data_IF_372295179169
#
_entry.id   IF_372295179169
#
_cell.length_a   1.000
_cell.length_b   1.000
_cell.length_c   1.000
_cell.angle_alpha   90.00
_cell.angle_beta   90.00
_cell.angle_gamma   90.00
#
_symmetry.space_group_name_H-M   'P 1'
#
loop_
_entity.id
_entity.type
_entity.pdbx_description
1 polymer ?
#
# COMPACT_ATOMS: atom_id res chain seq x y z
N UNK A 1 4.96 18.88 -10.74
CA UNK A 1 4.82 17.97 -9.47
C UNK A 1 5.60 16.79 -9.80
N UNK A 2 6.21 16.14 -9.60
CA UNK A 2 6.51 15.10 -9.78
C UNK A 2 5.59 14.08 -9.95
N UNK A 3 5.80 12.94 -11.10
CA UNK A 3 5.12 11.89 -11.24
C UNK A 3 5.21 10.73 -10.26
N UNK A 4 4.20 10.34 -9.33
CA UNK A 4 4.22 9.50 -8.37
C UNK A 4 5.35 8.29 -8.87
N UNK A 5 5.97 7.96 -8.36
CA UNK A 5 6.80 6.45 -8.62
C UNK A 5 5.75 5.29 -8.75
N UNK A 6 6.50 4.48 -9.61
CA UNK A 6 5.42 2.97 -10.29
C UNK A 6 5.64 2.46 -9.48
N UNK A 7 6.58 2.12 -8.66
CA UNK A 7 6.99 1.15 -7.54
C UNK A 7 7.80 2.28 -6.24
N UNK A 8 7.17 1.73 -4.71
CA UNK A 8 7.88 2.61 -3.52
C UNK A 8 7.61 1.65 -2.46
N UNK A 9 8.87 2.15 -1.16
CA UNK A 9 8.94 1.11 -0.09
C UNK A 9 7.77 2.36 0.76
N UNK A 10 7.45 1.63 1.71
CA UNK A 10 6.67 2.55 2.87
C UNK A 10 7.61 3.66 2.82
N UNK A 11 6.66 4.54 3.54
CA UNK A 11 7.06 5.65 4.14
C UNK A 11 7.17 5.66 5.97
N UNK A 12 8.43 6.52 6.22
CA UNK A 12 8.42 6.59 7.41
C UNK A 12 6.97 6.13 8.38
N UNK A 13 6.42 7.20 8.09
CA UNK A 13 4.90 7.49 8.72
C UNK A 13 3.80 5.99 8.43
N UNK A 14 3.74 5.11 7.09
CA UNK A 14 3.03 3.91 7.05
C UNK A 14 3.77 2.78 7.80
N UNK A 15 5.18 2.68 7.91
CA UNK A 15 5.87 1.52 9.02
C UNK A 15 5.38 2.18 10.07
N UNK A 16 5.59 2.72 10.87
CA UNK A 16 5.43 3.35 11.83
C UNK A 16 3.81 3.07 12.49
N UNK A 17 2.75 3.14 11.73
CA UNK A 17 1.13 2.95 12.01
C UNK A 17 1.18 1.08 11.47
N UNK A 18 1.55 1.05 10.74
CA UNK A 18 1.44 -0.80 10.81
C UNK A 18 2.06 -1.44 11.77
N UNK A 19 3.52 -0.49 12.49
CA UNK A 19 4.09 -1.41 13.42
C UNK A 19 3.15 -1.05 14.65
N UNK A 20 2.55 0.01 14.99
CA UNK A 20 1.31 0.21 15.43
C UNK A 20 0.33 -1.13 15.94
N UNK A 21 0.02 -1.73 15.25
CA UNK A 21 -0.87 -2.90 14.97
C UNK A 21 -0.14 -4.14 15.02
N UNK A 22 1.11 -4.24 14.21
CA UNK A 22 1.79 -5.74 13.76
C UNK A 22 3.26 -6.23 14.83
N UNK A 23 3.47 -4.99 15.46
CA UNK A 23 4.69 -4.36 16.12
C UNK A 23 5.97 -5.19 15.51
N UNK A 24 6.51 -5.94 15.58
CA UNK A 24 7.96 -7.31 15.01
C UNK A 24 7.66 -7.79 13.88
N UNK A 25 5.94 -8.34 14.14
CA UNK A 25 6.24 -9.64 12.90
C UNK A 25 5.71 -9.64 11.62
N UNK A 26 5.77 -8.33 11.13
CA UNK A 26 6.33 -8.17 9.68
C UNK A 26 7.79 -7.55 9.16
N UNK A 27 8.68 -7.81 7.92
CA UNK A 27 9.54 -7.31 7.99
C UNK A 27 8.99 -6.11 7.16
N UNK A 28 9.02 -4.69 7.37
CA UNK A 28 8.41 -3.62 7.00
C UNK A 28 9.28 -3.29 5.63
N UNK A 29 10.54 -3.42 5.47
CA UNK A 29 11.89 -2.87 4.56
C UNK A 29 11.97 -3.85 3.52
N UNK A 30 10.66 -5.24 3.47
CA UNK A 30 10.63 -5.96 2.45
C UNK A 30 9.18 -5.62 1.40
N UNK A 31 8.41 -4.77 2.27
CA UNK A 31 7.25 -4.49 1.55
C UNK A 31 7.50 -3.26 0.58
N UNK A 32 6.62 -3.16 -0.38
CA UNK A 32 6.80 -2.42 -1.58
C UNK A 32 4.81 -1.86 -2.05
N UNK A 33 4.68 -0.66 -2.19
CA UNK A 33 3.79 -0.11 -2.70
C UNK A 33 3.45 -0.09 -3.99
N UNK A 34 3.09 -0.95 -5.04
CA UNK A 34 2.57 -0.77 -6.86
C UNK A 34 1.99 -0.25 -7.13
N UNK A 35 1.96 0.93 -7.85
CA UNK A 35 1.15 1.83 -8.56
C UNK A 35 0.98 1.20 -10.23
N UNK A 36 0.77 -0.33 -10.26
CA UNK A 36 0.50 -0.94 -11.07
C UNK A 36 -0.10 -2.42 -11.24
N UNK A 37 -0.85 -2.72 -12.08
CA UNK A 37 -1.64 -4.10 -12.60
C UNK A 37 -0.84 -5.37 -11.55
N UNK A 38 -1.56 -5.90 -10.82
CA UNK A 38 -0.56 -7.36 -10.37
C UNK A 38 -0.81 -8.42 -11.73
N UNK A 39 -1.96 -8.09 -11.89
CA UNK A 39 -2.44 -9.07 -13.24
C UNK A 39 -3.47 -8.41 -14.32
N UNK A 40 -3.47 -8.67 -15.32
CA UNK A 40 -4.17 -8.18 -16.51
C UNK A 40 -5.58 -7.72 -16.25
N UNK A 41 -6.21 -8.76 -15.62
CA UNK A 41 -7.92 -8.34 -15.51
C UNK A 41 -7.53 -7.64 -14.11
N UNK A 42 -7.00 -7.51 -13.08
CA UNK A 42 -6.81 -6.62 -11.86
C UNK A 42 -7.93 -4.98 -12.03
N UNK A 43 -9.09 -5.17 -11.20
CA UNK A 43 -9.93 -3.88 -11.71
C UNK A 43 -9.28 -2.63 -10.99
N UNK A 44 -9.83 -1.35 -11.83
CA UNK A 44 -8.89 -0.36 -11.17
C UNK A 44 -9.51 0.01 -8.81
N UNK A 45 -10.83 -0.32 -8.38
CA UNK A 45 -11.11 -0.20 -7.58
C UNK A 45 -10.93 -1.40 -6.28
N UNK A 46 -10.46 -2.40 -7.36
CA UNK A 46 -9.45 -3.17 -5.93
C UNK A 46 -8.33 -3.05 -5.51
N UNK A 47 -7.70 -3.12 -4.41
CA UNK A 47 -6.08 -3.05 -4.02
C UNK A 47 -5.77 -4.85 -3.88
N UNK A 48 -4.71 -5.22 -4.12
CA UNK A 48 -3.96 -6.74 -3.92
C UNK A 48 -2.98 -6.50 -3.06
N UNK A 49 -2.53 -7.78 -2.66
CA UNK A 49 -1.39 -7.89 -1.78
C UNK A 49 -1.11 -9.51 -1.73
N UNK A 50 -0.83 -10.06 -2.60
CA UNK A 50 -0.46 -12.33 -2.77
C UNK A 50 0.47 -12.62 -2.41
N UNK A 51 1.62 -11.78 -2.71
CA UNK A 51 3.12 -11.84 -2.93
C UNK A 51 3.83 -11.09 -1.37
N UNK A 52 3.36 -10.24 -0.99
CA UNK A 52 3.82 -9.32 0.48
C UNK A 52 4.25 -8.64 -0.20
N UNK A 53 3.51 -7.72 -1.40
CA UNK A 53 3.79 -6.28 -1.90
C UNK A 53 2.10 -6.00 -2.21
N UNK A 54 2.01 -4.67 -1.81
CA UNK A 54 0.32 -3.86 -1.68
C UNK A 54 0.27 -3.36 -3.57
N UNK A 55 -0.84 -3.58 -4.48
CA UNK A 55 -0.73 -3.46 -5.85
C UNK A 55 -2.04 -2.60 -5.95
N UNK A 56 -1.94 -1.62 -6.22
CA UNK A 56 -2.94 -0.59 -6.67
C UNK A 56 -2.89 -0.36 -8.23
N UNK A 57 -4.06 -0.63 -8.83
CA UNK A 57 -4.26 -0.18 -10.18
C UNK A 57 -3.86 1.44 -10.38
N UNK A 58 -3.20 1.21 -11.79
CA UNK A 58 -2.38 2.35 -11.89
C UNK A 58 -3.60 3.72 -12.26
N UNK A 59 -5.10 3.22 -12.47
CA UNK A 59 -6.13 4.60 -12.50
C UNK A 59 -6.69 4.20 -10.69
N UNK A 60 -6.17 3.27 -10.07
CA UNK A 60 -6.85 3.58 -8.70
C UNK A 60 -7.09 5.01 -8.18
N UNK A 61 -8.55 5.22 -7.52
CA UNK A 61 -8.67 6.86 -7.01
C UNK A 61 -7.94 6.29 -5.48
N UNK A 62 -7.99 5.46 -5.12
CA UNK A 62 -7.34 4.91 -3.72
C UNK A 62 -5.75 5.12 -3.38
N UNK A 63 -5.29 5.45 -4.44
CA UNK A 63 -3.51 5.78 -4.31
C UNK A 63 -3.43 6.92 -3.43
N UNK A 64 -2.41 6.37 -2.67
CA UNK A 64 -1.86 7.88 -1.42
C UNK A 64 -0.54 7.85 -1.55
N UNK A 65 -0.02 8.87 -1.63
CA UNK A 65 1.96 9.00 -1.62
C UNK A 65 2.09 8.48 -0.10
N UNK A 66 1.49 8.67 0.60
CA UNK A 66 1.49 8.21 1.89
C UNK A 66 0.14 8.13 2.82
N UNK A 67 -0.28 6.81 3.22
CA UNK A 67 -1.31 6.45 3.92
C UNK A 67 -1.27 6.70 5.25
N UNK A 68 -0.17 6.78 5.88
CA UNK A 68 -0.66 7.75 7.18
C UNK A 68 -0.91 9.02 7.46
N UNK A 69 -0.85 9.85 6.46
CA UNK A 69 -1.40 11.03 6.39
C UNK A 69 -2.60 11.11 5.50
N UNK A 70 -3.34 9.98 5.03
CA UNK A 70 -4.71 9.76 4.21
C UNK A 70 -5.35 9.62 5.41
N UNK A 71 -7.46 9.67 4.79
CA UNK A 71 -8.16 9.98 5.94
C UNK A 71 -7.94 8.34 6.32
N UNK A 72 -8.71 8.26 7.33
CA UNK A 72 -8.76 7.03 8.20
C UNK A 72 -9.33 5.63 7.56
N UNK A 73 -10.12 5.76 6.47
CA UNK A 73 -10.53 4.67 5.64
C UNK A 73 -9.41 4.01 5.07
N UNK A 74 -9.02 4.72 4.35
CA UNK A 74 -7.63 4.63 3.31
C UNK A 74 -6.59 3.79 4.31
N UNK A 75 -6.13 4.70 5.75
CA UNK A 75 -5.01 4.04 6.68
C UNK A 75 -5.82 2.35 7.06
N UNK A 76 -7.09 2.31 7.22
CA UNK A 76 -7.79 1.31 7.70
C UNK A 76 -7.74 -0.07 6.64
N UNK A 77 -7.73 0.69 4.81
CA UNK A 77 -7.44 -0.47 3.85
C UNK A 77 -6.46 -1.05 4.02
N UNK A 78 -5.17 0.10 4.11
CA UNK A 78 -3.60 -0.08 4.15
C UNK A 78 -3.54 -1.10 5.17
N UNK A 79 -4.08 -0.94 6.27
CA UNK A 79 -3.84 -1.87 7.42
C UNK A 79 -4.39 -3.58 7.13
N UNK A 80 -5.84 -3.52 6.15
CA UNK A 80 -6.39 -4.38 6.12
C UNK A 80 -5.26 -5.16 4.89
N UNK A 81 -4.98 -4.75 3.90
CA UNK A 81 -3.91 -5.30 2.95
C UNK A 81 -2.41 -5.25 3.46
N UNK A 82 -1.86 -5.16 4.62
CA UNK A 82 -0.57 -5.61 5.01
C UNK A 82 -0.92 -7.07 5.72
N UNK A 83 -1.98 -7.59 5.77
CA UNK A 83 -1.99 -8.74 6.95
C UNK A 83 -2.28 -10.16 5.94
N UNK A 84 -2.41 -9.49 4.33
CA UNK A 84 -2.63 -10.64 3.52
C UNK A 84 -1.32 -11.17 2.85
#
# INVERSE_FOLDING_TARGET
>A
MAEPPISRPLTAGERALAAGMFGPAIDYDAVRLHRRKWWPLHPPRVVMAPDGHIWFHPESPIWRNDFAQAPVAAQGLFIHEMVV
#
